data_IF_616752933542
#
_entry.id   IF_616752933542
#
_cell.length_a   1.000
_cell.length_b   1.000
_cell.length_c   1.000
_cell.angle_alpha   90.00
_cell.angle_beta   90.00
_cell.angle_gamma   90.00
#
_symmetry.space_group_name_H-M   'P 1'
#
loop_
_entity.id
_entity.type
_entity.pdbx_description
1 polymer ?
#
# COMPACT_ATOMS: atom_id res chain seq x y z
N UNK A 1 15.23 -27.41 -1.33
CA UNK A 1 14.36 -26.55 -1.68
C UNK A 1 14.75 -24.92 -0.68
N UNK A 2 14.79 -23.99 -1.28
CA UNK A 2 14.69 -22.66 -0.34
C UNK A 2 13.71 -21.90 -0.86
N UNK A 3 12.90 -22.27 0.16
CA UNK A 3 11.11 -21.38 -0.10
C UNK A 3 11.48 -20.06 0.94
N UNK A 4 11.65 -19.21 -0.59
CA UNK A 4 11.86 -17.83 -0.55
C UNK A 4 10.72 -17.56 0.15
N UNK A 5 10.47 -17.21 1.33
CA UNK A 5 8.78 -16.63 1.65
C UNK A 5 8.80 -15.93 1.49
N UNK A 6 7.62 -15.35 1.08
CA UNK A 6 7.26 -13.58 1.10
C UNK A 6 7.52 -13.01 2.17
N UNK A 7 7.63 -11.45 1.78
CA UNK A 7 7.66 -10.46 3.22
C UNK A 7 6.63 -9.75 3.31
N UNK A 8 5.85 -9.47 4.19
CA UNK A 8 4.69 -8.89 4.69
C UNK A 8 5.05 -7.25 5.48
N UNK A 9 5.09 -6.41 4.33
CA UNK A 9 5.82 -4.88 4.86
C UNK A 9 4.77 -4.05 4.96
N UNK A 10 4.52 -3.77 6.50
CA UNK A 10 3.84 -2.49 7.12
C UNK A 10 3.81 -1.17 6.22
N UNK A 11 3.55 -0.53 5.04
CA UNK A 11 3.79 0.65 4.55
C UNK A 11 2.45 1.40 5.06
N UNK A 12 3.20 2.94 5.82
CA UNK A 12 2.18 4.42 6.10
C UNK A 12 2.07 4.93 4.71
N UNK A 13 0.22 5.37 4.05
CA UNK A 13 0.26 6.07 3.24
C UNK A 13 0.26 7.54 3.43
N UNK A 14 0.29 7.74 4.62
CA UNK A 14 0.02 9.66 5.71
C UNK A 14 -1.66 9.63 6.03
N UNK A 15 -1.76 11.09 6.09
CA UNK A 15 -3.26 11.28 6.65
C UNK A 15 -4.09 10.89 5.59
N UNK A 16 -3.76 11.31 4.32
CA UNK A 16 -4.58 11.57 3.44
C UNK A 16 -3.93 11.89 1.70
N UNK A 17 -3.54 13.45 2.32
CA UNK A 17 -2.86 14.01 0.39
C UNK A 17 -1.31 12.96 0.21
N UNK A 18 -1.85 12.57 -1.18
CA UNK A 18 -0.69 11.21 -1.28
C UNK A 18 0.61 12.55 -1.69
N UNK A 19 0.71 13.64 -1.22
CA UNK A 19 2.04 14.58 -1.60
C UNK A 19 2.63 14.25 0.13
N UNK A 20 2.16 13.77 0.65
CA UNK A 20 2.82 13.34 2.01
C UNK A 20 3.42 11.77 2.11
N UNK A 21 3.16 11.25 1.00
CA UNK A 21 3.70 9.74 1.36
C UNK A 21 5.11 9.93 1.23
N UNK A 22 6.29 9.18 2.61
CA UNK A 22 7.54 9.00 2.30
C UNK A 22 8.41 8.35 0.72
N UNK A 23 9.71 8.94 0.57
CA UNK A 23 9.99 8.26 -0.65
C UNK A 23 10.04 6.74 -0.77
N UNK A 24 9.97 6.39 0.35
CA UNK A 24 10.17 5.10 1.02
C UNK A 24 9.24 4.11 0.37
N UNK A 25 8.01 4.63 0.75
CA UNK A 25 6.51 4.38 0.85
C UNK A 25 6.31 4.24 -0.55
N UNK A 26 6.50 5.17 -1.33
CA UNK A 26 6.56 5.27 -3.49
C UNK A 26 7.23 3.89 -3.59
N UNK A 27 8.60 3.84 -3.50
CA UNK A 27 9.21 2.82 -4.25
C UNK A 27 9.10 1.83 -3.51
N UNK A 28 8.59 1.29 -2.56
CA UNK A 28 7.96 0.06 -2.26
C UNK A 28 6.72 -0.79 -2.94
N UNK A 29 5.78 0.90 -2.99
CA UNK A 29 4.26 0.41 -3.80
C UNK A 29 4.74 0.07 -5.20
N UNK A 30 5.77 0.70 -5.73
CA UNK A 30 6.28 0.91 -7.50
C UNK A 30 6.44 -0.49 -7.11
N UNK A 31 7.15 -1.24 -6.42
CA UNK A 31 8.24 -2.75 -6.67
C UNK A 31 7.43 -3.68 -5.87
N UNK A 32 6.49 -4.00 -5.22
CA UNK A 32 5.51 -4.77 -4.52
C UNK A 32 4.40 -5.72 -5.41
N UNK A 33 4.42 -7.00 -5.72
CA UNK A 33 3.69 -7.37 -6.93
C UNK A 33 2.53 -8.03 -6.55
N UNK A 34 1.95 -7.42 -4.89
CA UNK A 34 0.97 -7.83 -4.43
C UNK A 34 0.65 -6.54 -3.09
N UNK A 35 -0.23 -5.83 -3.18
CA UNK A 35 -0.96 -4.50 -2.30
C UNK A 35 -2.41 -5.32 -1.56
N UNK A 36 -2.07 -5.62 0.06
CA UNK A 36 -3.38 -5.43 0.69
C UNK A 36 -3.66 -4.39 1.14
N UNK A 37 -4.99 -4.51 0.93
CA UNK A 37 -5.52 -2.69 1.14
C UNK A 37 -6.90 -3.09 2.12
N UNK A 38 -7.08 -3.29 3.28
CA UNK A 38 -8.39 -4.03 4.13
C UNK A 38 -9.41 -2.78 4.01
N UNK A 39 -10.95 -3.11 3.80
CA UNK A 39 -12.07 -2.33 4.27
C UNK A 39 -13.12 -2.64 4.99
N UNK A 40 -13.65 -1.24 5.81
CA UNK A 40 -14.86 -1.95 6.84
C UNK A 40 -15.81 -2.60 5.91
N UNK A 41 -15.99 -2.75 4.51
CA UNK A 41 -17.32 -3.33 4.51
C UNK A 41 -16.99 -3.58 2.94
N UNK A 42 -17.76 -4.26 2.10
CA UNK A 42 -17.53 -4.24 0.44
C UNK A 42 -18.03 -3.43 -0.26
N UNK A 43 -18.82 -2.48 0.43
CA UNK A 43 -19.03 -1.18 -0.01
C UNK A 43 -18.52 0.44 -0.20
N UNK A 44 -17.96 -0.07 0.85
CA UNK A 44 -17.26 1.13 0.81
C UNK A 44 -15.70 0.69 0.71
N UNK A 45 -14.57 1.89 0.12
CA UNK A 45 -13.56 1.77 -0.72
C UNK A 45 -12.35 1.82 0.83
N UNK A 46 -11.38 1.34 0.58
CA UNK A 46 -10.45 1.28 1.65
C UNK A 46 -9.75 2.56 1.63
N UNK A 47 -9.79 3.14 2.86
CA UNK A 47 -8.91 4.97 2.75
C UNK A 47 -7.95 4.80 2.11
N UNK A 48 -6.98 3.82 3.11
CA UNK A 48 -5.73 3.81 2.58
C UNK A 48 -5.28 3.47 1.06
N UNK A 49 -5.90 2.49 0.86
CA UNK A 49 -6.07 2.58 -0.90
C UNK A 49 -6.08 3.74 -2.07
N UNK A 50 -7.25 4.27 -1.28
CA UNK A 50 -7.32 5.80 -2.22
C UNK A 50 -6.59 6.73 -2.74
N UNK A 51 -5.78 6.48 -1.07
CA UNK A 51 -4.48 7.69 -1.09
C UNK A 51 -3.35 7.46 -1.93
N UNK A 52 -3.59 6.41 -2.11
CA UNK A 52 -2.25 5.65 -2.97
C UNK A 52 -2.27 5.26 -4.40
N UNK A 53 -3.89 5.46 -4.67
CA UNK A 53 -4.45 5.07 -5.99
C UNK A 53 -3.73 5.72 -7.42
N UNK A 54 -3.31 7.15 -7.22
CA UNK A 54 -3.01 7.50 -8.35
C UNK A 54 -1.10 7.27 -8.99
N UNK A 55 -0.37 6.27 -7.44
CA UNK A 55 1.00 5.90 -8.33
C UNK A 55 1.05 4.45 -8.02
N UNK A 56 0.14 3.73 -8.07
CA UNK A 56 -0.63 2.69 -8.46
C UNK A 56 -0.17 1.71 -9.61
#
# INVERSE_FOLDING_TARGET
MNMNKGKLIGIGVGPGDPELLTVKAVKTLESVPVICAPKSSEKKPSVALSIVQGIL
#
